data_IF_479374249367
#
_entry.id   IF_479374249367
#
_cell.length_a   1.000
_cell.length_b   1.000
_cell.length_c   1.000
_cell.angle_alpha   90.00
_cell.angle_beta   90.00
_cell.angle_gamma   90.00
#
_symmetry.space_group_name_H-M   'P 1'
#
loop_
_entity.id
_entity.type
_entity.pdbx_description
1 polymer ?
#
# COMPACT_ATOMS: atom_id res chain seq x y z
N UNK A 1 -1.88 -12.74 9.56
CA UNK A 1 -1.94 -13.19 8.43
C UNK A 1 -1.00 -12.27 7.96
N UNK A 2 -0.29 -12.65 7.00
CA UNK A 2 0.54 -12.02 5.81
C UNK A 2 -0.58 -10.75 4.79
N UNK A 3 -0.31 -9.89 4.76
CA UNK A 3 -1.03 -8.49 3.77
C UNK A 3 -0.45 -8.70 2.75
N UNK A 4 -1.02 -8.07 1.83
CA UNK A 4 -0.69 -7.68 0.56
C UNK A 4 0.56 -6.57 0.45
N UNK A 5 0.46 -6.04 1.82
CA UNK A 5 1.89 -5.00 1.91
C UNK A 5 2.90 -5.45 2.40
N UNK A 6 2.84 -6.91 2.72
CA UNK A 6 4.13 -7.46 3.14
C UNK A 6 4.68 -8.24 1.52
N UNK A 7 4.27 -8.35 0.66
CA UNK A 7 4.67 -8.55 -0.84
C UNK A 7 5.29 -7.60 -1.38
N UNK A 8 4.82 -6.47 -0.72
CA UNK A 8 5.85 -5.01 -1.64
C UNK A 8 7.48 -5.19 -1.65
N UNK A 9 8.08 -4.61 -2.92
CA UNK A 9 9.05 -4.85 -3.00
C UNK A 9 9.62 -3.51 -3.31
N UNK A 10 10.63 -3.15 -2.08
CA UNK A 10 10.94 -1.73 -2.66
C UNK A 10 12.66 -1.69 -2.10
N UNK A 11 12.73 -2.83 -2.24
CA UNK A 11 14.50 -2.97 -2.22
C UNK A 11 15.83 -3.29 -3.24
N UNK A 12 14.98 -2.96 -4.49
CA UNK A 12 15.82 -3.48 -6.10
C UNK A 12 16.44 -2.45 -5.77
N UNK A 13 17.81 -3.46 -6.37
CA UNK A 13 19.22 -2.85 -6.74
C UNK A 13 19.77 -2.96 -8.18
N UNK A 14 20.60 -1.80 -8.57
CA UNK A 14 21.19 -1.84 -9.80
C UNK A 14 21.49 -3.62 -10.43
N UNK A 15 22.46 -4.17 -9.31
CA UNK A 15 22.40 -5.40 -9.54
C UNK A 15 21.44 -6.36 -10.20
N UNK A 16 20.19 -6.13 -9.40
CA UNK A 16 18.97 -6.78 -10.36
C UNK A 16 18.52 -6.63 -11.62
N UNK A 17 18.62 -5.29 -11.66
CA UNK A 17 18.04 -4.84 -13.00
C UNK A 17 19.39 -5.10 -14.06
N UNK A 18 20.49 -5.10 -13.49
CA UNK A 18 21.93 -6.21 -14.63
C UNK A 18 21.47 -7.38 -14.87
N UNK A 19 20.68 -8.15 -14.00
CA UNK A 19 20.95 -9.64 -14.02
C UNK A 19 19.70 -10.01 -15.04
N UNK A 20 18.70 -8.82 -14.78
CA UNK A 20 17.10 -9.25 -16.06
C UNK A 20 18.01 -8.41 -17.41
N UNK A 21 19.24 -7.84 -17.67
CA UNK A 21 19.69 -7.36 -18.64
C UNK A 21 20.44 -9.21 -19.48
N UNK A 22 21.39 -9.20 -18.18
CA UNK A 22 22.06 -10.65 -18.55
C UNK A 22 21.40 -11.18 -19.28
N UNK A 23 20.20 -12.05 -18.27
CA UNK A 23 19.58 -13.04 -18.78
C UNK A 23 18.69 -12.96 -20.13
N UNK A 24 18.46 -11.71 -20.11
CA UNK A 24 17.41 -11.15 -21.27
C UNK A 24 18.71 -11.41 -22.86
N UNK A 25 20.07 -10.74 -22.18
CA UNK A 25 20.64 -10.44 -23.48
C UNK A 25 21.27 -12.24 -23.64
N UNK A 26 21.15 -12.97 -23.22
CA UNK A 26 21.62 -14.72 -23.24
C UNK A 26 20.37 -15.28 -23.84
N UNK A 27 19.39 -15.00 -23.66
CA UNK A 27 17.86 -15.09 -24.33
C UNK A 27 18.01 -14.60 -25.86
N UNK A 28 18.00 -13.17 -26.07
CA UNK A 28 18.27 -12.94 -27.67
C UNK A 28 19.15 -13.49 -28.34
N UNK A 29 20.65 -14.16 -27.79
CA UNK A 29 21.86 -13.97 -28.50
C UNK A 29 21.97 -15.41 -29.08
N UNK A 30 21.13 -16.16 -27.61
CA UNK A 30 21.81 -17.82 -27.62
C UNK A 30 20.11 -18.53 -27.57
N UNK A 31 19.21 -17.98 -27.32
CA UNK A 31 18.05 -18.66 -27.22
C UNK A 31 18.04 -18.89 -25.85
N UNK A 32 16.24 -18.94 -26.01
CA UNK A 32 15.64 -19.81 -24.22
C UNK A 32 16.41 -20.84 -23.93
N UNK A 33 16.43 -21.79 -24.47
CA UNK A 33 17.51 -23.05 -24.20
C UNK A 33 18.95 -22.80 -23.58
N UNK A 34 19.53 -21.72 -24.16
CA UNK A 34 20.34 -21.78 -23.44
C UNK A 34 20.72 -20.97 -21.75
N UNK A 35 19.57 -20.70 -21.26
CA UNK A 35 19.05 -20.49 -19.86
C UNK A 35 19.86 -22.07 -19.13
N UNK A 36 20.06 -22.05 -18.02
CA UNK A 36 20.52 -23.37 -17.21
C UNK A 36 18.69 -23.43 -16.57
N UNK A 37 18.55 -24.67 -15.90
CA UNK A 37 16.70 -25.03 -15.20
C UNK A 37 16.26 -23.18 -14.11
N UNK A 38 17.87 -23.28 -13.44
CA UNK A 38 17.98 -22.51 -12.52
C UNK A 38 17.44 -20.78 -13.01
N UNK A 39 18.60 -20.58 -14.05
CA UNK A 39 18.27 -18.97 -14.94
C UNK A 39 16.46 -19.22 -15.94
N UNK A 40 16.02 -19.94 -16.03
CA UNK A 40 14.58 -20.46 -16.19
C UNK A 40 13.68 -20.10 -15.40
N UNK A 41 14.04 -20.97 -14.50
CA UNK A 41 12.71 -20.78 -13.04
C UNK A 41 12.73 -19.36 -12.40
N UNK A 42 14.48 -18.76 -12.21
CA UNK A 42 14.28 -17.17 -12.44
C UNK A 42 13.61 -16.30 -13.13
N UNK A 43 13.69 -16.62 -14.71
CA UNK A 43 12.86 -15.27 -15.47
C UNK A 43 11.27 -15.74 -15.38
N UNK A 44 11.00 -16.99 -15.46
CA UNK A 44 9.44 -17.17 -15.60
C UNK A 44 8.98 -16.96 -14.05
N UNK A 45 9.35 -16.91 -12.84
CA UNK A 45 9.68 -16.50 -11.77
C UNK A 45 8.76 -14.74 -11.57
N UNK A 46 9.59 -14.19 -12.46
CA UNK A 46 9.53 -12.44 -12.33
C UNK A 46 11.04 -12.07 -11.44
N UNK A 47 11.29 -11.99 -12.84
CA UNK A 47 12.61 -11.32 -11.82
C UNK A 47 13.04 -10.25 -11.17
N UNK A 48 13.05 -9.74 -9.92
CA UNK A 48 12.90 -8.78 -8.72
C UNK A 48 13.32 -7.09 -9.30
N UNK A 49 14.41 -7.19 -10.75
CA UNK A 49 15.00 -6.15 -11.12
C UNK A 49 14.13 -5.82 -12.36
N UNK A 50 12.89 -6.59 -12.95
CA UNK A 50 11.96 -6.28 -14.39
C UNK A 50 10.79 -5.72 -13.55
N UNK A 51 9.94 -4.33 -13.56
CA UNK A 51 9.26 -3.72 -13.20
C UNK A 51 8.05 -4.40 -14.44
N UNK A 52 7.51 -5.61 -13.94
CA UNK A 52 6.35 -6.06 -14.97
C UNK A 52 4.85 -6.27 -14.46
N UNK A 53 4.29 -6.79 -14.90
CA UNK A 53 2.35 -6.99 -15.06
C UNK A 53 1.96 -7.78 -13.46
N UNK A 54 3.18 -8.10 -12.69
CA UNK A 54 2.99 -9.30 -11.73
C UNK A 54 2.86 -7.89 -10.58
N UNK A 55 4.11 -7.46 -10.87
CA UNK A 55 4.63 -5.74 -10.04
C UNK A 55 3.65 -5.07 -9.91
N UNK A 56 2.92 -4.53 -11.43
CA UNK A 56 1.20 -3.87 -11.52
C UNK A 56 0.47 -4.20 -10.50
N UNK A 57 0.23 -5.58 -10.45
CA UNK A 57 -1.21 -6.16 -9.81
C UNK A 57 -0.62 -6.11 -8.55
N UNK A 58 0.39 -6.26 -7.96
CA UNK A 58 0.18 -5.94 -6.68
C UNK A 58 0.23 -4.49 -5.87
N UNK A 59 0.72 -3.96 -6.56
CA UNK A 59 0.68 -2.11 -6.48
C UNK A 59 -0.96 -2.32 -6.30
N UNK A 60 -1.80 -2.35 -7.45
CA UNK A 60 -3.05 -2.07 -7.65
C UNK A 60 -3.46 -3.31 -6.63
N UNK A 61 -3.34 -4.01 -5.84
CA UNK A 61 -3.89 -4.82 -5.14
C UNK A 61 -3.87 -3.75 -3.32
N UNK A 62 -2.22 -3.47 -3.38
CA UNK A 62 -2.16 -2.84 -2.56
C UNK A 62 -2.62 -1.18 -2.31
N UNK A 63 -2.98 -0.79 -3.53
CA UNK A 63 -3.96 0.58 -3.63
C UNK A 63 -5.50 0.08 -3.12
N UNK A 64 -6.06 -0.64 -3.46
CA UNK A 64 -7.02 -1.18 -3.31
C UNK A 64 -7.50 -2.11 -2.26
N UNK A 65 -6.94 -2.13 -1.24
CA UNK A 65 -6.59 -2.65 0.10
C UNK A 65 -6.26 -1.29 0.99
N UNK A 66 -5.16 -0.55 1.02
CA UNK A 66 -5.54 0.87 1.77
C UNK A 66 -6.64 1.77 1.43
N UNK A 67 -7.07 1.81 0.29
CA UNK A 67 -8.22 2.36 0.15
C UNK A 67 -9.82 1.55 0.53
N UNK A 68 -9.47 0.40 0.63
CA UNK A 68 -10.70 -0.41 1.71
C UNK A 68 -10.38 -0.26 3.31
N UNK A 69 -8.99 0.17 3.65
CA UNK A 69 -9.00 0.32 4.93
C UNK A 69 -9.54 2.18 5.46
N UNK A 70 -9.01 2.66 4.62
CA UNK A 70 -9.54 4.28 4.70
C UNK A 70 -10.92 4.33 4.77
N UNK A 71 -11.65 3.87 3.60
CA UNK A 71 -13.25 3.94 3.93
C UNK A 71 -13.99 3.03 4.93
N UNK A 72 -13.16 2.05 5.17
CA UNK A 72 -14.40 1.02 6.13
C UNK A 72 -14.16 1.65 7.70
N UNK A 73 -12.84 2.18 7.70
CA UNK A 73 -12.57 2.23 9.35
C UNK A 73 -13.98 3.62 10.25
N UNK A 74 -14.23 4.58 9.45
CA UNK A 74 -15.36 5.05 10.10
C UNK A 74 -16.15 4.48 10.75
N UNK A 75 -16.85 3.64 9.83
CA UNK A 75 -17.70 2.48 10.31
C UNK A 75 -17.24 1.33 11.48
N UNK A 76 -16.06 0.84 11.13
CA UNK A 76 -15.53 0.24 12.01
C UNK A 76 -15.45 0.71 13.50
N UNK A 77 -14.54 2.32 13.86
CA UNK A 77 -14.59 3.03 14.52
C UNK A 77 -16.19 3.22 15.82
N UNK A 78 -17.16 3.90 14.46
CA UNK A 78 -18.65 3.55 14.99
C UNK A 78 -19.11 2.30 15.69
N UNK A 79 -19.15 1.30 15.04
CA UNK A 79 -19.45 0.24 15.37
C UNK A 79 -18.55 -0.59 17.46
N UNK A 80 -17.54 0.00 17.27
CA UNK A 80 -16.62 -0.25 18.34
C UNK A 80 -17.23 1.06 19.28
N UNK A 81 -17.36 2.04 19.10
CA UNK A 81 -17.56 3.00 20.33
C UNK A 81 -18.98 2.56 20.94
N UNK A 82 -20.01 2.23 19.62
CA UNK A 82 -21.83 1.43 20.20
C UNK A 82 -21.13 0.21 21.31
N UNK A 83 -19.98 -0.63 20.52
CA UNK A 83 -19.93 -1.62 21.67
C UNK A 83 -19.57 -1.28 22.80
N UNK A 84 -18.65 -0.48 23.37
CA UNK A 84 -18.37 0.28 24.35
C UNK A 84 -19.07 1.03 25.46
N UNK A 85 -20.14 1.73 24.79
CA UNK A 85 -21.00 2.64 25.38
C UNK A 85 -20.62 4.12 25.34
N UNK A 86 -19.61 4.23 24.58
CA UNK A 86 -18.58 5.63 24.48
C UNK A 86 -19.88 6.23 22.80
N UNK A 87 -20.21 8.00 23.91
CA UNK A 87 -20.81 8.41 23.21
C UNK A 87 -20.28 8.91 21.34
N UNK A 88 -20.59 9.22 20.06
CA UNK A 88 -20.11 10.19 18.84
C UNK A 88 -19.46 11.38 19.31
N UNK A 89 -18.15 11.51 19.52
CA UNK A 89 -17.62 12.64 19.79
C UNK A 89 -16.55 12.68 18.82
N UNK A 90 -16.07 14.12 18.10
CA UNK A 90 -15.20 14.51 16.94
C UNK A 90 -13.54 14.01 17.48
N UNK A 91 -12.98 13.41 18.79
CA UNK A 91 -11.98 12.83 19.03
C UNK A 91 -11.60 11.49 18.07
N UNK A 92 -13.08 11.04 17.79
CA UNK A 92 -12.22 9.53 17.59
C UNK A 92 -12.64 9.72 16.20
N UNK A 93 -12.63 10.53 15.22
CA UNK A 93 -13.09 10.49 14.03
C UNK A 93 -11.78 10.52 13.67
N UNK A 94 -11.78 10.05 12.10
CA UNK A 94 -10.23 9.62 11.27
C UNK A 94 -10.26 11.33 10.97
N UNK A 95 -8.27 11.69 10.72
CA UNK A 95 -8.20 12.76 10.60
C UNK A 95 -7.64 12.81 8.89
N UNK A 96 -8.93 12.34 7.88
CA UNK A 96 -8.71 12.39 6.47
C UNK A 96 -10.37 12.44 5.89
N UNK A 97 -10.46 12.94 4.90
CA UNK A 97 -12.21 12.41 4.61
C UNK A 97 -12.03 11.30 3.59
N UNK A 98 -12.92 10.44 4.15
CA UNK A 98 -12.86 9.10 3.56
C UNK A 98 -13.77 9.01 2.06
N UNK A 99 -14.29 9.86 2.13
CA UNK A 99 -15.51 10.28 0.86
C UNK A 99 -14.67 10.87 -0.49
N UNK A 100 -13.12 11.29 0.00
CA UNK A 100 -12.45 11.77 -0.43
C UNK A 100 -11.52 10.39 -0.70
N UNK A 101 -11.73 9.73 -0.74
CA UNK A 101 -10.68 8.18 -1.06
C UNK A 101 -11.36 7.23 -1.96
N UNK A 102 -11.45 7.96 -3.29
CA UNK A 102 -11.75 7.15 -5.04
C UNK A 102 -10.77 6.72 -5.95
N UNK A 103 -10.15 5.58 -5.31
CA UNK A 103 -9.50 5.22 -6.61
C UNK A 103 -9.66 3.97 -7.33
N UNK A 104 -9.50 3.66 -8.59
CA UNK A 104 -9.57 2.89 -9.59
C UNK A 104 -8.27 1.91 -9.97
N UNK A 105 -8.07 1.04 -8.95
CA UNK A 105 -7.22 0.29 -9.06
C UNK A 105 -7.34 -1.12 -10.20
N UNK A 106 -6.69 -1.32 -11.30
CA UNK A 106 -6.35 -2.23 -12.06
C UNK A 106 -5.27 -3.33 -11.20
N UNK A 107 -6.40 -4.45 -11.28
CA UNK A 107 -5.34 -5.54 -10.55
C UNK A 107 -5.25 -6.84 -11.08
N UNK A 108 -5.44 -6.84 -12.57
CA UNK A 108 -5.39 -7.82 -13.01
C UNK A 108 -4.51 -7.61 -14.69
N UNK A 109 -3.66 -7.03 -14.68
CA UNK A 109 -2.52 -7.38 -15.65
C UNK A 109 -2.12 -8.55 -16.06
N UNK A 110 -2.09 -8.90 -17.34
CA UNK A 110 -1.42 -9.78 -18.02
C UNK A 110 -0.11 -9.55 -18.66
N UNK A 111 0.49 -10.86 -18.92
CA UNK A 111 1.29 -11.04 -19.86
C UNK A 111 1.25 -10.10 -21.39
N UNK A 112 2.03 -8.93 -21.60
CA UNK A 112 1.83 -8.65 -23.00
C UNK A 112 0.63 -7.42 -22.71
N UNK A 113 0.44 -6.57 -21.46
CA UNK A 113 -0.90 -5.58 -21.46
C UNK A 113 0.31 -4.46 -21.52
N UNK A 114 -0.05 -3.70 -22.77
CA UNK A 114 0.82 -2.74 -22.40
C UNK A 114 0.09 -1.32 -21.37
N UNK A 115 0.65 -0.21 -20.63
CA UNK A 115 0.04 1.01 -19.99
C UNK A 115 -0.45 1.75 -20.81
N UNK A 116 -1.71 2.26 -21.14
CA UNK A 116 -1.87 3.14 -22.45
C UNK A 116 -1.39 4.55 -21.06
N UNK A 117 -1.46 5.88 -21.60
CA UNK A 117 -1.22 6.38 -21.23
C UNK A 117 -1.96 7.30 -19.79
N UNK A 118 -3.35 6.61 -20.40
CA UNK A 118 -4.85 7.00 -19.42
C UNK A 118 -4.65 6.13 -18.38
N UNK A 119 -4.03 4.84 -18.65
CA UNK A 119 -3.94 4.10 -17.31
C UNK A 119 -2.58 4.11 -16.58
N UNK A 120 -1.94 4.78 -17.48
CA UNK A 120 -0.53 4.88 -16.64
C UNK A 120 -1.02 6.36 -15.30
N UNK A 121 -1.54 6.99 -15.81
CA UNK A 121 -2.24 8.32 -15.05
C UNK A 121 -3.22 7.69 -14.14
N UNK A 122 -4.52 6.83 -14.45
CA UNK A 122 -4.92 5.99 -13.41
C UNK A 122 -4.17 5.84 -12.08
N UNK A 123 -3.12 4.72 -12.64
CA UNK A 123 -2.34 4.84 -11.82
C UNK A 123 -1.66 5.64 -10.84
N UNK A 124 -1.18 6.55 -11.26
CA UNK A 124 -0.39 7.34 -10.60
C UNK A 124 -0.94 8.40 -9.86
N UNK A 125 -2.77 8.40 -10.39
CA UNK A 125 -3.40 9.51 -9.47
C UNK A 125 -4.10 8.51 -8.12
N UNK A 126 -3.84 7.01 -8.31
CA UNK A 126 -4.39 6.39 -7.12
C UNK A 126 -3.52 6.42 -5.89
N UNK A 127 -2.57 6.52 -6.09
CA UNK A 127 -1.23 6.68 -5.26
C UNK A 127 -1.44 8.12 -4.76
N UNK A 128 -1.51 9.56 -5.52
CA UNK A 128 -2.22 10.64 -5.01
C UNK A 128 -3.17 10.87 -3.93
N UNK A 129 -4.00 10.07 -4.68
CA UNK A 129 -5.33 10.18 -3.77
C UNK A 129 -4.82 9.43 -2.38
N UNK A 130 -3.91 8.53 -2.19
CA UNK A 130 -4.52 7.83 -0.94
C UNK A 130 -3.27 8.28 0.02
N UNK A 131 -2.16 9.23 -0.95
CA UNK A 131 -0.85 9.93 -0.44
C UNK A 131 -1.37 11.27 0.21
N UNK A 132 -2.46 11.76 0.09
CA UNK A 132 -2.93 13.19 0.53
C UNK A 132 -3.80 12.93 1.60
N UNK A 133 -4.31 11.97 1.90
CA UNK A 133 -5.24 11.48 3.05
C UNK A 133 -4.53 11.45 4.23
N UNK A 134 -3.28 11.01 4.34
CA UNK A 134 -2.23 11.14 6.15
C UNK A 134 -1.02 12.10 5.75
N UNK A 135 -1.16 12.86 6.86
CA UNK A 135 0.51 13.06 6.46
C UNK A 135 1.88 12.09 7.26
N UNK A 136 2.18 11.94 6.04
CA UNK A 136 3.21 11.01 5.89
C UNK A 136 4.98 11.28 6.64
N UNK A 137 5.54 10.88 7.00
CA UNK A 137 7.24 11.32 6.95
C UNK A 137 7.87 12.09 6.31
N UNK A 138 8.29 13.00 6.59
CA UNK A 138 9.39 13.93 5.75
C UNK A 138 9.79 13.50 4.35
N UNK A 139 10.62 12.72 5.01
CA UNK A 139 11.31 11.82 3.80
C UNK A 139 10.21 10.51 2.47
N UNK A 140 9.14 10.80 2.97
CA UNK A 140 8.21 9.78 2.34
C UNK A 140 7.95 10.24 0.81
N UNK A 141 8.37 9.31 -0.17
CA UNK A 141 8.63 9.43 -1.44
C UNK A 141 7.92 10.56 -2.16
N UNK A 142 8.27 11.08 -2.97
CA UNK A 142 6.63 12.10 -4.26
C UNK A 142 6.35 10.65 -5.30
N UNK A 143 5.04 10.96 -5.47
CA UNK A 143 4.51 10.42 -6.93
C UNK A 143 5.37 10.40 -7.63
N UNK A 144 5.49 9.48 -8.96
CA UNK A 144 6.06 10.05 -9.54
C UNK A 144 5.37 11.08 -11.01
N UNK A 145 5.66 11.94 -12.06
CA UNK A 145 5.19 12.57 -12.39
C UNK A 145 4.53 11.43 -13.90
N UNK A 146 5.12 9.91 -14.04
CA UNK A 146 4.71 9.73 -15.31
C UNK A 146 5.27 8.45 -14.98
N UNK A 147 5.13 7.00 -15.89
CA UNK A 147 5.60 5.75 -15.75
C UNK A 147 6.87 5.93 -16.73
N UNK A 148 6.67 6.98 -17.89
CA UNK A 148 7.91 6.82 -18.64
C UNK A 148 8.95 6.65 -17.92
N UNK A 149 10.01 5.97 -18.30
CA UNK A 149 11.21 5.90 -17.70
C UNK A 149 11.64 5.05 -16.87
N UNK A 150 10.50 4.68 -16.01
CA UNK A 150 10.93 4.08 -14.77
C UNK A 150 11.66 3.14 -14.21
N UNK A 151 12.52 3.64 -13.60
CA UNK A 151 13.99 3.25 -12.74
C UNK A 151 13.52 1.95 -11.62
N UNK A 152 14.32 0.97 -11.26
CA UNK A 152 14.55 0.46 -10.09
C UNK A 152 14.11 1.48 -8.60
N UNK A 153 14.63 2.40 -8.68
CA UNK A 153 14.58 3.86 -7.66
C UNK A 153 13.25 4.02 -7.67
N UNK A 154 12.61 4.54 -8.92
CA UNK A 154 11.55 5.09 -8.75
C UNK A 154 10.20 3.93 -8.75
N UNK A 155 10.28 2.51 -9.23
CA UNK A 155 9.64 1.78 -8.63
C UNK A 155 9.66 0.96 -6.95
N UNK A 156 11.03 1.05 -6.80
CA UNK A 156 11.10 1.05 -5.49
C UNK A 156 10.21 1.87 -3.95
N UNK A 157 10.45 3.52 -4.90
CA UNK A 157 9.62 4.60 -4.08
C UNK A 157 7.94 4.29 -4.06
N UNK A 158 7.62 3.80 -5.33
CA UNK A 158 5.66 3.48 -5.28
C UNK A 158 5.42 2.86 -4.61
N UNK A 159 6.67 1.36 -4.43
CA UNK A 159 6.12 0.68 -3.35
C UNK A 159 6.00 0.72 -1.74
N UNK A 160 7.34 1.67 -1.64
CA UNK A 160 7.76 2.10 -0.10
C UNK A 160 6.64 3.13 0.22
N UNK A 161 6.20 3.92 -0.48
CA UNK A 161 5.15 5.11 -0.49
C UNK A 161 3.97 4.27 0.35
N UNK A 162 3.38 3.24 -0.58
CA UNK A 162 2.21 2.11 -0.19
C UNK A 162 2.60 1.91 1.14
N UNK A 163 3.59 0.98 0.91
CA UNK A 163 4.22 0.46 2.63
C UNK A 163 4.03 2.34 3.67
N UNK A 164 4.54 3.18 3.11
CA UNK A 164 4.30 4.28 4.92
C UNK A 164 3.25 4.73 4.89
N UNK A 165 2.04 4.66 3.84
CA UNK A 165 0.39 4.91 3.78
C UNK A 165 0.30 4.09 4.45
N UNK A 166 0.36 2.41 4.73
CA UNK A 166 -0.22 2.10 5.46
C UNK A 166 0.08 1.70 6.67
N UNK A 167 1.55 1.76 6.78
CA UNK A 167 1.88 2.01 8.47
C UNK A 167 1.37 3.28 8.85
N UNK A 168 1.23 4.33 8.64
CA UNK A 168 0.37 5.58 8.94
C UNK A 168 -1.07 5.58 9.44
N UNK A 169 -1.52 4.98 8.71
CA UNK A 169 -2.69 4.56 8.54
C UNK A 169 -3.13 2.97 10.18
N UNK A 170 -2.31 2.39 10.08
CA UNK A 170 -2.31 1.92 11.38
C UNK A 170 -1.57 2.15 12.64
N UNK A 171 -0.70 3.37 12.57
CA UNK A 171 -0.75 3.72 14.22
C UNK A 171 -1.87 5.20 14.11
N UNK A 172 -2.47 5.40 13.25
CA UNK A 172 -3.68 6.01 13.16
C UNK A 172 -4.95 5.18 13.75
N UNK A 173 -5.27 4.45 12.71
CA UNK A 173 -6.52 3.16 13.74
C UNK A 173 -5.84 3.02 15.23
N UNK A 174 -4.84 2.61 15.23
CA UNK A 174 -4.22 2.65 16.77
C UNK A 174 -4.56 3.19 18.28
N UNK A 175 -4.48 5.15 17.65
CA UNK A 175 -4.46 5.59 18.40
C UNK A 175 -6.04 6.06 18.64
N UNK A 176 -6.98 5.88 17.59
CA UNK A 176 -8.44 6.02 17.50
C UNK A 176 -8.85 4.94 18.41
N UNK A 177 -8.10 3.90 18.32
CA UNK A 177 -9.15 2.78 19.71
C UNK A 177 -8.07 2.97 20.55
N UNK A 178 -7.26 3.45 20.56
CA UNK A 178 -6.63 3.50 22.06
C UNK A 178 -7.22 4.92 22.95
N UNK A 179 -7.72 5.61 22.24
CA UNK A 179 -8.79 6.83 22.51
C UNK A 179 -10.00 6.56 23.36
N UNK A 180 -10.83 5.49 22.90
CA UNK A 180 -11.90 5.17 22.47
C UNK A 180 -11.56 3.96 24.26
N UNK A 181 -10.58 3.43 23.90
CA UNK A 181 -10.36 2.26 25.50
C UNK A 181 -10.32 3.16 26.71
N UNK A 182 -9.21 4.65 26.52
CA UNK A 182 -9.13 5.62 27.44
C UNK A 182 -10.45 5.95 28.17
N UNK A 183 -11.24 6.47 27.49
CA UNK A 183 -12.58 7.16 27.53
C UNK A 183 -13.71 5.89 28.71
N UNK A 184 -13.14 4.66 28.15
CA UNK A 184 -14.59 4.16 28.68
C UNK A 184 -13.19 3.42 29.99
N UNK A 185 -12.09 3.45 30.27
CA UNK A 185 -11.88 3.33 31.95
C UNK A 185 -12.01 4.70 32.51
N UNK A 186 -12.17 5.95 31.76
CA UNK A 186 -12.19 7.43 32.72
C UNK A 186 -13.80 6.89 33.36
N UNK A 187 -14.46 6.61 32.30
CA UNK A 187 -15.83 6.19 32.96
C UNK A 187 -15.90 5.14 33.89
N UNK A 188 -15.43 4.01 33.93
CA UNK A 188 -15.63 3.04 35.17
C UNK A 188 -14.75 3.76 36.30
N UNK A 189 -14.22 4.46 35.94
CA UNK A 189 -13.40 4.59 37.40
C UNK A 189 -14.09 6.14 37.74
N UNK A 190 -14.74 7.03 37.05
CA UNK A 190 -15.79 8.17 37.77
C UNK A 190 -16.72 7.04 38.38
N UNK A 191 -17.45 6.15 38.05
CA UNK A 191 -18.35 5.56 38.41
C UNK A 191 -18.43 4.69 39.90
N UNK A 192 -17.07 4.11 39.96
CA UNK A 192 -16.48 3.86 41.36
C UNK A 192 -16.09 4.52 42.19
N UNK A 193 -15.93 6.07 42.03
CA UNK A 193 -15.70 7.02 42.94
C UNK A 193 -17.12 7.23 43.47
N UNK A 194 -18.20 7.21 42.78
CA UNK A 194 -19.68 8.19 42.96
C UNK A 194 -20.26 7.24 44.09
N UNK A 195 -20.39 5.36 43.85
CA UNK A 195 -21.54 4.52 43.90
C UNK A 195 -20.44 3.82 45.55
N UNK A 196 -19.67 4.61 46.21
CA UNK A 196 -19.28 4.38 47.50
C UNK A 196 -19.99 5.03 48.88
N UNK A 197 -20.95 6.00 48.45
CA UNK A 197 -21.82 6.33 49.47
C UNK A 197 -22.70 5.72 50.12
#
# INVERSE_FOLDING_TARGET
>A
MSTVIDTLIYDRTQADVNRVFTLKNKILTEGLNALSAEEKAEYMAGMKGAYNYTDMNRVGQAVAYIANRMTSLPSELAAYRSEKGVDDDPIYEVPYDPASVVVSAKTDWVMGDTPTQSLAKAYLNNLTVLRKQLTLPADAPAVPTTLDQLTYTTANNIEYLLYLIDLTLTEVEAELYSKIDRTVAAFAYVNLCYSGE
#
